data_IF_811096804641
#
_entry.id   IF_811096804641
#
_cell.length_a   1.000
_cell.length_b   1.000
_cell.length_c   1.000
_cell.angle_alpha   90.00
_cell.angle_beta   90.00
_cell.angle_gamma   90.00
#
_symmetry.space_group_name_H-M   'P 1'
#
loop_
_entity.id
_entity.type
_entity.pdbx_description
1 polymer ?
#
# COMPACT_ATOMS: atom_id res chain seq x y z
N UNK A 1 16.77 -4.66 -4.48
CA UNK A 1 15.70 -5.27 -3.07
C UNK A 1 15.39 -3.69 -2.61
N UNK A 2 13.46 -3.97 -2.65
CA UNK A 2 13.05 -3.00 -2.33
C UNK A 2 13.10 -3.00 -0.92
N UNK A 3 13.79 -2.28 0.38
CA UNK A 3 13.42 -2.82 1.67
C UNK A 3 11.63 -2.22 1.75
N UNK A 4 11.44 -2.84 3.11
CA UNK A 4 10.34 -1.90 4.04
C UNK A 4 11.03 -1.12 4.50
N UNK A 5 9.83 -0.11 4.58
CA UNK A 5 9.97 1.20 4.80
C UNK A 5 9.01 1.79 5.93
N UNK A 6 8.81 2.54 7.10
CA UNK A 6 7.94 3.06 8.22
C UNK A 6 6.49 4.05 7.10
N UNK A 7 5.53 3.30 7.43
CA UNK A 7 4.42 3.99 6.66
C UNK A 7 4.05 5.30 6.72
N UNK A 8 4.99 5.86 7.63
CA UNK A 8 4.49 7.59 7.68
C UNK A 8 5.85 8.51 6.90
N UNK A 9 6.78 7.38 5.96
CA UNK A 9 7.49 8.23 4.93
C UNK A 9 6.97 8.15 3.77
N UNK A 10 5.77 7.22 3.60
CA UNK A 10 5.13 7.35 2.27
C UNK A 10 4.89 8.52 1.54
N UNK A 11 5.69 9.08 0.04
CA UNK A 11 5.08 10.08 -0.29
C UNK A 11 3.75 10.06 -0.66
N UNK A 12 3.16 11.28 -0.60
CA UNK A 12 1.34 11.50 -1.26
C UNK A 12 1.86 12.29 -2.30
N UNK A 13 1.85 11.52 -3.42
CA UNK A 13 2.12 12.41 -4.56
C UNK A 13 1.79 10.86 -5.95
N UNK A 14 0.67 10.03 -5.15
CA UNK A 14 -0.18 9.25 -6.00
C UNK A 14 0.12 8.39 -6.20
N UNK A 15 1.45 7.58 -6.13
CA UNK A 15 2.27 6.45 -6.15
C UNK A 15 2.21 5.44 -5.52
N UNK A 16 1.69 4.68 -6.81
CA UNK A 16 0.88 3.32 -5.59
C UNK A 16 2.56 2.32 -5.07
N UNK A 17 2.14 1.74 -4.23
CA UNK A 17 3.04 0.82 -3.19
C UNK A 17 2.15 -0.10 -2.70
N UNK A 18 3.05 -1.10 -2.29
CA UNK A 18 2.89 -2.05 -1.64
C UNK A 18 2.54 -2.05 0.16
N UNK A 19 1.34 -2.09 0.82
CA UNK A 19 1.27 -1.46 2.27
C UNK A 19 1.80 -3.05 2.82
N UNK A 20 2.11 -2.94 4.60
CA UNK A 20 2.22 -4.18 4.98
C UNK A 20 1.30 -3.45 6.51
N UNK A 21 0.30 -4.62 6.80
CA UNK A 21 -0.65 -4.54 8.33
C UNK A 21 -0.47 -5.64 8.85
N UNK A 22 -0.01 -5.63 10.03
CA UNK A 22 0.11 -6.64 11.01
C UNK A 22 -1.18 -6.52 11.84
N UNK A 23 -1.98 -7.50 10.98
CA UNK A 23 -3.52 -8.34 11.25
C UNK A 23 -4.04 -9.25 10.73
N UNK A 24 -5.34 -9.38 10.87
CA UNK A 24 -6.04 -10.54 10.39
C UNK A 24 -6.69 -10.82 9.18
N UNK A 25 -6.53 -10.03 8.42
CA UNK A 25 -7.37 -9.68 7.19
C UNK A 25 -6.53 -9.70 5.91
N UNK A 26 -5.52 -8.62 6.23
CA UNK A 26 -4.83 -8.58 4.85
C UNK A 26 -3.46 -8.20 5.15
N UNK A 27 -2.22 -9.02 5.52
CA UNK A 27 -0.97 -9.25 5.29
C UNK A 27 -0.27 -7.51 4.86
N UNK A 28 -0.55 -8.04 3.08
CA UNK A 28 0.36 -7.61 2.20
C UNK A 28 -1.55 -6.80 1.63
N UNK A 29 -1.35 -5.45 1.09
CA UNK A 29 -2.34 -4.94 -0.20
C UNK A 29 -1.47 -3.64 -0.72
N UNK A 30 -2.26 -2.78 -2.19
CA UNK A 30 -1.64 -2.23 -2.51
C UNK A 30 -2.36 -0.82 -1.80
N UNK A 31 -1.85 0.24 -1.61
CA UNK A 31 -2.48 1.76 -1.68
C UNK A 31 -1.78 2.56 -2.38
N UNK A 32 -2.20 3.67 -2.42
CA UNK A 32 -1.93 5.20 -2.86
C UNK A 32 -2.88 6.58 -2.43
N UNK A 33 -2.32 7.21 -2.81
CA UNK A 33 -2.85 8.98 -2.22
C UNK A 33 -3.88 8.92 -3.15
N UNK A 34 -4.98 9.71 -2.95
CA UNK A 34 -5.73 9.93 -3.65
C UNK A 34 -6.19 11.58 -3.46
N UNK A 35 -5.16 12.72 -4.47
CA UNK A 35 -5.24 14.21 -4.00
C UNK A 35 -6.42 14.69 -4.12
N UNK A 36 -7.23 14.00 -5.20
CA UNK A 36 -8.95 14.66 -5.05
C UNK A 36 -9.94 13.99 -4.15
N UNK A 37 -9.47 13.29 -3.18
CA UNK A 37 -9.78 12.79 -2.05
C UNK A 37 -9.72 13.06 -0.71
N UNK A 38 -8.29 13.62 -1.00
CA UNK A 38 -7.71 13.43 0.13
C UNK A 38 -7.35 12.82 1.35
N UNK A 39 -7.11 11.56 0.60
CA UNK A 39 -7.60 10.23 1.54
C UNK A 39 -6.90 9.21 1.01
N UNK A 40 -5.94 8.08 1.99
CA UNK A 40 -5.69 6.89 1.12
C UNK A 40 -6.64 6.40 0.97
N UNK A 41 -6.46 5.53 -0.27
CA UNK A 41 -6.90 4.70 -0.98
C UNK A 41 -6.01 3.13 -0.97
N UNK A 42 -6.85 2.32 -1.29
CA UNK A 42 -6.41 0.66 -0.99
C UNK A 42 -7.17 -0.09 -1.71
N UNK A 43 -6.99 -1.22 -2.52
CA UNK A 43 -7.22 -2.54 -2.97
C UNK A 43 -6.99 -3.72 -2.34
N UNK A 44 -8.56 -3.82 -1.53
CA UNK A 44 -8.80 -4.86 -0.85
C UNK A 44 -10.40 -5.38 -1.01
N UNK A 45 -10.93 -6.63 -0.64
CA UNK A 45 -11.98 -6.93 -1.04
C UNK A 45 -13.46 -7.18 0.14
N UNK A 46 -13.07 -5.90 1.15
CA UNK A 46 -13.65 -5.89 1.50
C UNK A 46 -13.76 -4.48 2.11
N UNK A 47 -15.40 -3.58 1.96
CA UNK A 47 -15.20 -2.34 2.11
C UNK A 47 -15.07 -1.90 3.21
N UNK A 48 -15.61 -2.69 4.04
CA UNK A 48 -16.15 -2.32 5.97
C UNK A 48 -14.84 -2.04 6.52
N UNK A 49 -13.29 -3.08 6.19
CA UNK A 49 -12.18 -2.86 6.62
C UNK A 49 -11.58 -1.47 7.09
N UNK A 50 -10.85 -1.82 7.79
CA UNK A 50 -10.17 -0.07 8.17
C UNK A 50 -8.49 -0.77 7.99
N UNK A 51 -7.84 -0.88 7.49
CA UNK A 51 -6.69 -1.42 7.59
C UNK A 51 -5.91 -0.48 7.81
N UNK A 52 -4.81 -0.92 9.10
CA UNK A 52 -3.78 0.18 9.53
C UNK A 52 -2.19 -0.10 9.64
N UNK A 53 -1.88 -0.10 7.96
CA UNK A 53 -0.93 -0.23 7.96
C UNK A 53 0.37 0.23 8.45
N UNK A 54 1.56 -0.60 8.96
CA UNK A 54 2.65 -0.07 9.27
C UNK A 54 4.10 0.20 8.62
N UNK A 55 3.70 -0.97 7.68
CA UNK A 55 5.37 -0.45 6.48
C UNK A 55 4.88 -0.46 4.98
N UNK A 56 5.74 0.04 4.16
CA UNK A 56 5.42 -0.46 2.74
C UNK A 56 6.84 -0.16 1.87
N UNK A 57 6.84 -0.73 0.96
CA UNK A 57 7.58 -0.66 -0.12
C UNK A 57 6.91 -0.38 -1.27
N UNK A 58 8.02 0.22 -2.55
CA UNK A 58 7.37 0.12 -3.92
C UNK A 58 7.04 -1.19 -4.08
N UNK A 59 6.13 -0.96 -4.97
CA UNK A 59 5.65 -2.22 -5.92
C UNK A 59 6.76 -3.05 -6.50
N UNK A 60 7.12 -4.58 -6.71
CA UNK A 60 8.24 -4.81 -7.44
C UNK A 60 8.04 -4.85 -8.99
N UNK A 61 9.05 -4.64 -8.98
CA UNK A 61 9.20 -4.82 -11.14
C UNK A 61 8.11 -5.99 -11.44
N UNK A 62 7.19 -5.87 -12.33
CA UNK A 62 6.52 -6.88 -13.12
C UNK A 62 7.45 -7.95 -13.35
N UNK A 63 6.94 -9.35 -13.44
CA UNK A 63 7.81 -10.49 -13.75
C UNK A 63 7.99 -9.74 -15.33
N UNK A 64 9.43 -9.94 -16.11
CA UNK A 64 9.42 -9.26 -17.32
C UNK A 64 8.20 -10.66 -18.05
N UNK A 65 7.84 -10.07 -19.69
CA UNK A 65 7.40 -10.72 -20.22
C UNK A 65 8.25 -11.96 -21.07
N UNK A 66 8.11 -12.97 -20.73
CA UNK A 66 8.94 -13.97 -21.63
C UNK A 66 8.43 -14.12 -23.09
#
# INVERSE_FOLDING_TARGET
MSEWRPIKTVPKDGTHFLAYSPGKYYQCFECWWEEGLQHWQFWIDDWDAAPEPTHWMPLPQPPGTT
#
